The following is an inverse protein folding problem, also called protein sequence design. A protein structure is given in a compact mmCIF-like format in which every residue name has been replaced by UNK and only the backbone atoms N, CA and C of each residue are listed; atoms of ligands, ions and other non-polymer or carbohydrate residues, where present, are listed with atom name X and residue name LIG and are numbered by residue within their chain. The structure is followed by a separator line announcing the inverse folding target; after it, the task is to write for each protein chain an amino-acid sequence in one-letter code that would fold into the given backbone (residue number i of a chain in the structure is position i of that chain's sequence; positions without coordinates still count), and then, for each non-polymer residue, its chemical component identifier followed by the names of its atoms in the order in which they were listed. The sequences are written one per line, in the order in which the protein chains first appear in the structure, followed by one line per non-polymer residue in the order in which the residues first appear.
data_IF_298669686073
#
_entry.id   IF_298669686073
#
_cell.length_a   1.000
_cell.length_b   1.000
_cell.length_c   1.000
_cell.angle_alpha   90.00
_cell.angle_beta   90.00
_cell.angle_gamma   90.00
#
_symmetry.space_group_name_H-M   'P 1'
#
loop_
_entity.id
_entity.type
_entity.pdbx_description
1 polymer ?
#
# COMPACT_ATOMS: atom_id res chain seq x y z
N UNK A 1 9.63 15.97 -23.10
CA UNK A 1 9.23 15.95 -21.06
C UNK A 1 9.93 14.49 -20.99
N UNK A 2 10.42 14.74 -19.53
CA UNK A 2 10.81 13.79 -18.65
C UNK A 2 9.86 12.56 -18.57
N UNK A 3 9.51 11.29 -19.13
CA UNK A 3 8.35 10.36 -18.44
C UNK A 3 7.94 10.40 -16.84
N UNK A 4 6.81 10.53 -16.33
CA UNK A 4 6.62 10.51 -15.15
C UNK A 4 6.84 9.38 -14.51
N UNK A 5 7.89 9.66 -13.06
CA UNK A 5 7.93 8.14 -12.39
C UNK A 5 7.13 7.58 -11.34
N UNK A 6 6.72 6.24 -11.42
CA UNK A 6 6.35 5.90 -9.45
C UNK A 6 7.22 4.85 -9.61
N UNK A 7 7.24 5.06 -8.32
CA UNK A 7 7.81 3.92 -7.54
C UNK A 7 7.20 3.05 -6.58
N UNK A 8 6.80 1.91 -7.03
CA UNK A 8 5.78 0.78 -6.27
C UNK A 8 6.57 0.04 -5.24
N UNK A 9 5.94 -0.10 -4.16
CA UNK A 9 6.68 -0.24 -2.96
C UNK A 9 6.33 -1.72 -2.31
N UNK A 10 7.15 -2.52 -2.03
CA UNK A 10 6.58 -3.74 -1.51
C UNK A 10 5.71 -4.65 -3.01
N UNK A 11 6.05 -4.36 -4.16
CA UNK A 11 5.14 -5.21 -5.04
C UNK A 11 5.63 -6.31 -5.60
N UNK A 12 6.45 -6.96 -4.95
CA UNK A 12 6.84 -8.30 -5.14
C UNK A 12 7.46 -8.46 -6.11
N UNK A 13 6.72 -8.40 -7.59
CA UNK A 13 7.96 -8.56 -8.50
C UNK A 13 6.77 -7.91 -9.99
N UNK A 14 8.02 -7.34 -11.21
CA UNK A 14 7.13 -6.39 -11.87
C UNK A 14 5.86 -7.68 -12.94
N UNK A 15 5.91 -9.02 -13.05
CA UNK A 15 4.56 -9.59 -13.26
C UNK A 15 3.72 -9.41 -12.83
N UNK A 16 3.32 -8.39 -11.54
CA UNK A 16 1.89 -8.11 -11.44
C UNK A 16 1.89 -6.58 -11.45
N UNK A 17 0.89 -6.42 -12.26
CA UNK A 17 0.26 -5.39 -13.12
C UNK A 17 -0.02 -4.24 -12.12
N UNK A 18 0.29 -2.84 -12.29
CA UNK A 18 0.17 -1.73 -11.95
C UNK A 18 -1.25 -1.32 -12.35
N UNK A 19 -2.03 -0.89 -11.51
CA UNK A 19 -3.34 -0.17 -11.80
C UNK A 19 -3.04 0.71 -13.33
N UNK A 20 -3.75 0.49 -14.21
CA UNK A 20 -3.64 1.09 -15.81
C UNK A 20 -3.80 3.01 -15.50
N UNK A 21 -4.25 3.82 -14.54
CA UNK A 21 -3.42 5.02 -14.50
C UNK A 21 -2.33 5.39 -14.49
N UNK A 22 -1.15 4.61 -14.33
CA UNK A 22 0.08 4.47 -14.55
C UNK A 22 1.05 4.02 -15.18
N UNK A 23 0.24 3.57 -16.68
CA UNK A 23 0.39 2.91 -18.08
C UNK A 23 1.72 3.66 -18.43
N UNK A 24 1.13 5.48 -18.11
CA UNK A 24 2.13 6.32 -18.94
C UNK A 24 3.44 6.49 -18.02
N UNK A 25 3.57 5.71 -16.41
CA UNK A 25 4.85 6.07 -15.80
C UNK A 25 6.05 5.24 -16.07
N UNK A 26 7.15 5.53 -15.97
CA UNK A 26 8.34 4.61 -15.53
C UNK A 26 7.60 3.89 -14.54
N UNK A 27 8.04 2.94 -14.42
CA UNK A 27 7.75 1.52 -13.39
C UNK A 27 8.94 1.09 -12.43
N UNK A 28 9.61 1.79 -11.44
CA UNK A 28 10.32 1.48 -10.54
C UNK A 28 9.95 0.05 -9.24
N UNK A 29 10.27 -0.64 -9.18
CA UNK A 29 10.21 -1.81 -8.52
C UNK A 29 11.43 -1.50 -7.40
N UNK A 30 10.57 -1.20 -6.00
CA UNK A 30 11.43 -1.46 -4.66
C UNK A 30 10.40 -2.67 -3.85
N UNK A 31 11.41 -3.18 -3.43
CA UNK A 31 11.13 -4.54 -2.67
C UNK A 31 12.03 -5.24 -1.54
N UNK A 32 11.73 -5.92 -0.18
CA UNK A 32 12.87 -6.12 0.27
C UNK A 32 13.48 -7.57 0.16
N UNK A 33 12.65 -8.06 -0.46
CA UNK A 33 13.18 -9.28 -0.73
C UNK A 33 13.44 -9.20 -2.52
N UNK A 34 15.04 -10.23 -2.79
CA UNK A 34 15.73 -10.14 -3.89
C UNK A 34 14.88 -10.99 -5.00
N UNK A 35 14.05 -11.75 -4.43
CA UNK A 35 13.59 -13.16 -5.33
C UNK A 35 12.42 -12.73 -6.19
N UNK A 36 12.23 -11.34 -6.04
CA UNK A 36 11.13 -10.50 -7.17
C UNK A 36 11.80 -10.08 -8.01
N UNK A 37 13.72 -9.20 -8.08
CA UNK A 37 14.44 -8.91 -8.77
C UNK A 37 13.81 -7.36 -8.92
N UNK A 38 13.79 -6.85 -7.64
CA UNK A 38 13.72 -5.52 -7.91
C UNK A 38 14.67 -4.31 -8.22
N UNK A 39 14.18 -3.36 -8.91
CA UNK A 39 15.13 -2.23 -9.19
C UNK A 39 15.88 -1.72 -7.81
N UNK A 40 14.93 -1.37 -7.22
CA UNK A 40 15.91 -0.86 -5.79
C UNK A 40 15.46 -1.99 -4.48
N UNK A 41 16.37 -3.02 -4.68
CA UNK A 41 16.54 -3.73 -2.81
C UNK A 41 16.54 -3.22 -2.10
N UNK A 42 15.38 -2.63 -1.47
CA UNK A 42 15.66 -2.13 -0.17
C UNK A 42 14.25 -1.99 0.78
N UNK A 43 14.44 -2.12 2.24
CA UNK A 43 13.63 -2.20 3.33
C UNK A 43 12.60 -0.54 3.06
N UNK A 44 11.38 -0.34 3.33
CA UNK A 44 10.73 0.96 2.70
C UNK A 44 11.05 1.93 4.19
N UNK A 45 11.91 1.34 5.13
CA UNK A 45 11.93 2.32 6.53
C UNK A 45 13.56 2.98 5.90
N UNK A 46 14.10 2.36 5.14
CA UNK A 46 15.25 3.23 4.88
C UNK A 46 15.04 3.72 3.62
N UNK A 47 13.94 3.95 3.56
CA UNK A 47 13.54 5.01 1.93
C UNK A 47 14.41 6.64 1.99
N UNK A 48 14.70 6.88 3.08
CA UNK A 48 15.48 8.52 3.41
C UNK A 48 16.69 7.97 3.00
N UNK A 49 17.21 6.88 2.42
CA UNK A 49 18.55 6.75 2.19
C UNK A 49 18.75 7.26 0.60
N UNK A 50 17.50 7.10 0.12
CA UNK A 50 17.65 7.09 -1.55
C UNK A 50 17.87 9.00 -1.59
N UNK A 51 17.57 9.78 -2.39
CA UNK A 51 17.32 10.80 -3.29
C UNK A 51 15.78 11.54 -2.65
N UNK A 52 16.36 12.90 -2.16
CA UNK A 52 14.87 13.68 -2.42
C UNK A 52 14.15 13.61 -3.51
N UNK A 53 13.01 14.06 -3.45
CA UNK A 53 12.28 14.43 -4.49
C UNK A 53 12.34 13.91 -5.68
N UNK A 54 12.22 12.55 -5.87
CA UNK A 54 12.64 11.70 -7.26
C UNK A 54 11.52 11.34 -8.44
N UNK A 55 10.29 11.60 -7.58
CA UNK A 55 9.23 10.01 -8.17
C UNK A 55 7.83 11.69 -8.26
N UNK A 56 7.01 11.23 -9.38
CA UNK A 56 5.68 11.67 -9.56
C UNK A 56 4.64 10.79 -8.76
N UNK A 57 4.51 9.70 -8.16
CA UNK A 57 3.76 8.92 -7.57
C UNK A 57 4.67 7.74 -6.89
N UNK A 58 4.08 7.13 -5.71
CA UNK A 58 4.19 5.90 -4.80
C UNK A 58 3.26 5.48 -5.44
N UNK A 59 3.33 4.43 -5.21
CA UNK A 59 2.26 2.87 -5.11
C UNK A 59 2.56 2.20 -4.22
N UNK A 60 1.82 2.06 -3.14
CA UNK A 60 1.84 0.65 -2.22
C UNK A 60 0.91 0.15 -2.00
N UNK A 61 0.70 -0.71 -2.35
CA UNK A 61 -0.46 -2.10 -2.07
C UNK A 61 -0.32 -2.92 -1.27
N UNK A 62 -0.73 -3.50 -0.78
CA UNK A 62 -0.73 -4.69 0.83
C UNK A 62 0.94 -4.60 1.13
N UNK A 63 1.38 -3.27 1.33
CA UNK A 63 2.62 -3.40 2.31
C UNK A 63 2.75 -2.93 3.48
N UNK A 64 2.06 -1.66 3.48
CA UNK A 64 2.31 -1.05 5.03
C UNK A 64 1.73 -1.56 5.72
N UNK A 65 0.93 -2.50 5.96
CA UNK A 65 0.54 -3.66 7.02
C UNK A 65 1.52 -4.42 7.63
N UNK A 66 2.67 -4.71 6.53
CA UNK A 66 3.49 -5.63 7.02
C UNK A 66 4.56 -5.12 7.91
N UNK A 67 5.00 -3.19 8.32
CA UNK A 67 5.70 -3.09 9.35
C UNK A 67 4.70 -2.78 10.70
N UNK A 68 5.56 -2.69 11.71
CA UNK A 68 5.09 -2.85 13.11
C UNK A 68 4.47 -1.57 13.20
N UNK A 69 3.46 -1.47 13.99
CA UNK A 69 2.60 0.28 14.09
C UNK A 69 3.59 1.31 14.73
N UNK A 70 4.89 1.09 15.67
CA UNK A 70 5.84 2.45 15.33
C UNK A 70 6.43 2.87 14.27
N UNK A 71 6.47 1.90 13.34
CA UNK A 71 7.96 1.60 12.18
C UNK A 71 6.79 2.81 10.96
N UNK A 72 5.67 2.62 10.99
CA UNK A 72 4.64 3.11 9.42
C UNK A 72 4.95 4.87 9.70
N UNK A 73 5.28 5.39 10.84
CA UNK A 73 5.86 7.23 10.78
C UNK A 73 7.37 6.87 9.46
N UNK A 74 7.93 5.98 10.15
CA UNK A 74 9.43 6.21 9.14
C UNK A 74 8.95 6.02 8.06
N UNK A 75 8.43 4.64 7.17
CA UNK A 75 7.86 4.28 6.13
C UNK A 75 6.80 5.23 5.43
N UNK A 76 6.29 5.91 6.24
CA UNK A 76 5.73 7.36 5.27
C UNK A 76 6.47 8.51 5.22
N UNK A 77 7.09 8.57 5.77
CA UNK A 77 8.23 10.02 6.19
C UNK A 77 8.87 9.77 4.77
N UNK A 78 9.66 8.27 4.72
CA UNK A 78 10.47 8.08 3.39
C UNK A 78 9.48 8.27 2.43
N UNK A 79 8.31 7.77 1.78
CA UNK A 79 7.32 8.24 1.25
C UNK A 79 7.28 9.57 0.98
N UNK A 80 6.96 10.83 1.98
CA UNK A 80 7.09 11.62 1.77
C UNK A 80 8.62 12.62 1.37
N UNK A 81 9.77 12.05 1.49
CA UNK A 81 10.96 12.29 1.17
C UNK A 81 11.21 12.17 -0.48
N UNK A 82 10.79 11.08 -0.54
CA UNK A 82 11.12 10.69 -1.98
C UNK A 82 10.11 11.63 -3.29
N UNK A 83 9.06 11.68 -2.86
CA UNK A 83 7.83 12.19 -3.73
C UNK A 83 8.67 13.85 -4.18
N UNK A 84 8.05 14.15 -5.37
CA UNK A 84 8.08 16.26 -5.99
C UNK A 84 7.29 16.65 -5.12
N UNK A 85 7.36 17.71 -5.47
CA UNK A 85 6.11 18.76 -4.73
C UNK A 85 5.14 18.63 -5.27
N UNK A 86 4.11 18.31 -5.10
CA UNK A 86 2.79 18.36 -5.53
C UNK A 86 2.70 16.63 -6.20
N UNK A 87 3.35 16.10 -5.88
CA UNK A 87 3.38 14.74 -5.81
C UNK A 87 2.15 13.61 -4.91
N UNK A 88 2.15 12.67 -5.23
CA UNK A 88 1.19 11.69 -4.32
C UNK A 88 1.75 9.97 -4.35
N UNK A 89 1.00 9.62 -2.98
CA UNK A 89 1.46 8.00 -2.46
C UNK A 89 -0.50 7.75 -2.48
N UNK A 90 -0.27 6.89 -3.55
CA UNK A 90 -1.14 6.14 -3.09
C UNK A 90 -1.34 4.54 -2.65
N UNK A 91 -2.20 4.67 -1.57
CA UNK A 91 -1.85 3.59 -0.72
C UNK A 91 -3.07 2.64 -0.34
N UNK A 92 -2.87 1.50 -0.41
CA UNK A 92 -4.12 0.33 -0.06
C UNK A 92 -4.03 -1.09 0.47
N UNK A 93 -4.82 -1.14 1.92
CA UNK A 93 -4.18 -1.86 2.81
C UNK A 93 -5.70 -2.58 2.82
N UNK A 94 -5.77 -3.69 3.74
CA UNK A 94 -7.06 -4.46 4.51
C UNK A 94 -7.99 -2.99 5.05
N UNK A 95 -9.25 -3.61 5.13
CA UNK A 95 -10.13 -2.52 5.96
C UNK A 95 -10.05 -3.95 6.97
N UNK A 96 -9.44 -3.78 8.17
CA UNK A 96 -9.74 -4.16 8.94
C UNK A 96 -11.06 -3.99 10.04
N UNK A 97 -11.89 -2.62 9.74
CA UNK A 97 -13.31 -2.59 10.45
C UNK A 97 -14.38 -3.24 9.42
N UNK A 98 -14.14 -3.72 7.94
CA UNK A 98 -14.73 -4.41 6.75
C UNK A 98 -14.46 -5.57 7.45
N UNK A 99 -13.17 -6.34 7.48
CA UNK A 99 -13.51 -7.90 8.18
C UNK A 99 -13.34 -8.01 9.42
N UNK A 100 -13.44 -7.14 10.02
CA UNK A 100 -13.87 -8.16 11.25
C UNK A 100 -15.68 -8.26 11.52
N UNK A 101 -16.43 -6.53 10.74
CA UNK A 101 -17.62 -7.05 10.48
C UNK A 101 -18.21 -8.25 10.00
N UNK A 102 -17.64 -8.17 8.67
CA UNK A 102 -18.36 -9.17 8.20
C UNK A 102 -18.04 -10.51 8.38
N UNK A 103 -16.46 -10.81 9.25
CA UNK A 103 -16.60 -12.47 10.19
C UNK A 103 -17.78 -12.48 11.23
N UNK A 104 -17.68 -11.70 12.01
CA UNK A 104 -19.08 -11.27 12.57
C UNK A 104 -20.49 -11.58 12.15
N UNK A 105 -20.84 -10.85 10.96
CA UNK A 105 -21.87 -10.77 10.83
C UNK A 105 -22.22 -12.42 10.27
N UNK A 106 -21.34 -12.76 9.25
CA UNK A 106 -21.43 -14.35 9.35
C UNK A 106 -20.80 -15.52 9.91
N UNK A 107 -21.05 -15.18 11.50
CA UNK A 107 -20.68 -16.20 12.10
C UNK A 107 -19.50 -16.54 12.15
N UNK A 108 -18.29 -16.33 11.19
CA UNK A 108 -17.24 -17.31 10.80
C UNK A 108 -16.33 -17.36 11.71
N UNK A 109 -15.29 -18.34 12.38
CA UNK A 109 -14.56 -18.06 12.57
C UNK A 109 -13.13 -18.10 12.01
N UNK A 110 -12.05 -17.90 12.62
CA UNK A 110 -10.98 -17.02 12.36
C UNK A 110 -10.29 -17.63 11.30
N UNK A 111 -10.26 -19.11 11.27
CA UNK A 111 -9.81 -20.14 10.21
C UNK A 111 -11.10 -19.96 8.56
N UNK A 112 -11.81 -19.64 8.60
CA UNK A 112 -12.80 -19.56 7.59
C UNK A 112 -12.69 -18.66 6.59
N UNK A 113 -13.06 -19.54 5.53
CA UNK A 113 -12.60 -18.82 4.36
C UNK A 113 -13.03 -17.51 3.95
N UNK A 114 -12.98 -16.20 3.86
CA UNK A 114 -13.43 -14.76 3.91
C UNK A 114 -13.70 -14.64 2.21
N UNK A 115 -13.15 -14.66 1.92
CA UNK A 115 -13.06 -14.67 0.18
C UNK A 115 -12.05 -15.76 -0.74
N UNK A 116 -12.55 -15.80 -2.07
CA UNK A 116 -11.28 -16.14 -2.66
C UNK A 116 -10.48 -15.65 -3.94
N UNK A 117 -9.27 -16.00 -3.98
CA UNK A 117 -8.79 -14.72 -4.63
C UNK A 117 -7.90 -15.88 -5.74
N UNK A 118 -7.16 -15.30 -6.94
CA UNK A 118 -6.00 -15.89 -8.04
C UNK A 118 -5.28 -16.82 -7.07
N UNK A 119 -4.54 -16.14 -5.76
CA UNK A 119 -3.80 -17.58 -4.86
C UNK A 119 -4.31 -18.25 -4.22
N UNK A 120 -5.67 -18.61 -4.23
CA UNK A 120 -5.99 -19.34 -3.27
C UNK A 120 -7.57 -19.03 -2.56
N UNK A 121 -7.86 -19.59 -2.03
CA UNK A 121 -9.18 -19.65 -0.41
C UNK A 121 -8.20 -18.52 0.65
N UNK A 122 -8.45 -17.33 0.70
CA UNK A 122 -8.58 -16.56 1.66
C UNK A 122 -9.40 -16.44 3.29
N UNK A 123 -8.83 -17.16 4.46
CA UNK A 123 -9.34 -17.03 5.54
C UNK A 123 -8.98 -15.71 6.42
N UNK A 124 -9.73 -15.38 7.39
CA UNK A 124 -9.98 -14.10 8.05
C UNK A 124 -8.18 -14.01 8.88
N UNK A 125 -7.70 -15.46 9.16
CA UNK A 125 -6.45 -15.26 9.57
C UNK A 125 -5.51 -14.40 8.50
N UNK A 126 -5.53 -15.01 7.13
CA UNK A 126 -4.40 -14.81 6.40
C UNK A 126 -4.40 -13.02 5.94
N UNK A 127 -5.70 -12.86 6.06
CA UNK A 127 -6.39 -10.92 6.21
C UNK A 127 -5.59 -10.33 7.58
N UNK A 128 -5.95 -10.90 8.64
CA UNK A 128 -5.60 -10.25 9.73
C UNK A 128 -3.52 -10.29 10.10
N UNK A 129 -3.31 -11.58 9.76
CA UNK A 129 -1.53 -11.75 10.38
C UNK A 129 -0.86 -11.91 9.01
N UNK A 130 -1.42 -12.41 7.90
CA UNK A 130 -0.65 -11.87 6.50
C UNK A 130 -1.11 -13.52 6.21
N UNK A 131 -0.69 -13.74 4.37
CA UNK A 131 -0.86 -15.48 3.66
C UNK A 131 -0.24 -15.88 4.45
N UNK A 132 -0.60 -17.02 5.10
CA UNK A 132 -0.27 -18.07 5.82
C UNK A 132 0.64 -19.04 4.74
N UNK A 133 0.31 -19.08 3.36
CA UNK A 133 1.00 -19.94 2.73
C UNK A 133 2.55 -19.31 1.81
N UNK A 134 2.70 -18.35 2.08
CA UNK A 134 3.53 -17.50 1.45
C UNK A 134 4.56 -17.56 2.99
N UNK A 135 4.25 -17.24 4.11
CA UNK A 135 4.78 -17.06 5.12
C UNK A 135 5.93 -18.37 5.63
N UNK A 136 5.06 -19.57 5.61
CA UNK A 136 5.36 -20.98 5.89
C UNK A 136 6.45 -20.70 4.65
N UNK A 137 5.88 -20.99 3.22
CA UNK A 137 6.66 -21.00 2.19
C UNK A 137 8.33 -20.49 1.75
N UNK A 138 7.85 -19.96 2.21
CA UNK A 138 9.13 -18.59 2.24
C UNK A 138 9.83 -18.59 3.33
N UNK A 139 9.54 -18.98 4.59
CA UNK A 139 10.18 -18.29 5.72
C UNK A 139 10.77 -17.43 6.00
N UNK A 140 9.72 -15.98 5.44
CA UNK A 140 10.08 -14.63 5.69
C UNK A 140 9.08 -13.97 6.68
N UNK A 141 9.54 -13.76 7.81
CA UNK A 141 9.08 -13.07 8.67
C UNK A 141 8.12 -11.74 7.97
N UNK A 142 9.05 -11.21 7.36
CA UNK A 142 8.53 -9.33 6.72
C UNK A 142 6.98 -10.16 5.66
N UNK A 143 6.54 -11.30 5.36
CA UNK A 143 5.66 -11.55 4.60
C UNK A 143 3.84 -11.25 5.91
N UNK A 144 4.55 -11.80 7.10
CA UNK A 144 3.56 -11.27 8.06
C UNK A 144 3.09 -9.94 8.18
N UNK A 145 1.71 -9.36 8.56
CA UNK A 145 0.95 -8.53 9.09
C UNK A 145 1.43 -8.36 9.98
N UNK A 146 1.90 -6.98 10.84
CA UNK A 146 2.37 -7.04 12.24
C UNK A 146 1.29 -5.58 12.31
N UNK A 147 0.47 -4.68 11.70
CA UNK A 147 -0.44 -4.04 12.32
C UNK A 147 -2.04 -4.44 10.65
N UNK A 148 -2.62 -3.48 11.62
CA UNK A 148 -3.76 -3.35 10.58
C UNK A 148 -4.14 -1.91 10.56
N UNK A 149 -5.27 -1.47 9.62
CA UNK A 149 -5.75 -0.77 9.60
C UNK A 149 -7.15 -0.13 9.35
N UNK A 150 -7.58 0.81 9.59
CA UNK A 150 -8.93 1.01 10.14
C UNK A 150 -8.74 2.61 9.04
N UNK A 151 -10.00 2.98 8.34
CA UNK A 151 -10.17 4.32 7.49
C UNK A 151 -9.42 5.69 8.10
N UNK A 152 -10.23 5.53 9.31
CA UNK A 152 -9.79 6.50 10.33
C UNK A 152 -8.35 6.34 10.97
N UNK A 153 -7.64 5.25 10.99
CA UNK A 153 -6.38 5.24 11.93
C UNK A 153 -5.16 5.25 10.61
N UNK A 154 -5.87 5.02 9.25
CA UNK A 154 -4.91 4.80 7.94
C UNK A 154 -4.78 6.68 7.68
N UNK A 155 -6.10 7.28 7.66
CA UNK A 155 -5.96 9.29 7.39
C UNK A 155 -5.38 9.49 9.04
N UNK A 156 -5.32 9.13 9.83
CA UNK A 156 -4.81 9.73 10.78
C UNK A 156 -3.00 9.49 10.75
N UNK A 157 -2.37 8.23 10.36
CA UNK A 157 -1.19 7.97 10.04
C UNK A 157 -0.56 8.99 9.02
N UNK A 158 -1.44 9.19 7.72
CA UNK A 158 -1.32 10.14 6.81
C UNK A 158 -1.27 11.58 7.17
N UNK A 159 -1.80 12.15 7.85
CA UNK A 159 -2.35 13.54 8.42
C UNK A 159 -0.72 13.80 9.42
N UNK A 160 -0.34 13.13 10.02
CA UNK A 160 1.00 13.04 10.92
C UNK A 160 2.20 12.72 9.95
N UNK A 161 2.05 11.72 9.43
CA UNK A 161 3.37 11.77 8.64
C UNK A 161 3.69 13.17 8.37
N UNK A 162 2.60 14.04 7.73
CA UNK A 162 2.94 15.59 7.02
C UNK A 162 2.50 15.44 5.38
N UNK A 163 1.52 14.29 4.98
CA UNK A 163 0.83 14.45 3.57
C UNK A 163 -0.55 15.72 3.79
N UNK A 164 -1.01 16.75 3.12
CA UNK A 164 -1.03 17.82 3.46
C UNK A 164 -3.03 17.60 3.04
N UNK A 165 -3.35 16.47 2.18
CA UNK A 165 -4.65 16.27 1.94
C UNK A 165 -4.74 14.74 1.38
N UNK A 166 -6.05 14.20 2.13
CA UNK A 166 -5.40 12.72 2.18
C UNK A 166 -7.34 12.39 1.55
N UNK A 167 -7.15 11.72 0.11
CA UNK A 167 -8.88 11.14 -0.06
C UNK A 167 -8.65 9.58 0.10
N UNK A 168 -9.53 9.20 0.74
CA UNK A 168 -9.25 7.85 1.96
C UNK A 168 -10.79 7.31 1.49
N UNK A 169 -11.08 6.38 0.02
CA UNK A 169 -12.12 5.36 0.03
C UNK A 169 -12.39 3.53 0.66
N UNK A 170 -13.10 2.89 0.60
CA UNK A 170 -13.12 2.07 1.35
C UNK A 170 -14.23 0.93 0.41
N UNK A 171 -13.73 -0.64 0.50
CA UNK A 171 -14.09 -1.18 -0.84
C UNK A 171 -14.42 -2.86 -0.85
N UNK A 172 -14.54 -3.46 -0.82
CA UNK A 172 -13.94 -5.07 -1.00
C UNK A 172 -13.10 -5.51 -0.06
N UNK A 173 -13.27 -5.22 1.73
CA UNK A 173 -12.29 -5.21 2.63
C UNK A 173 -11.07 -4.87 2.21
N UNK A 174 -11.10 -3.68 1.25
CA UNK A 174 -9.81 -2.45 1.30
C UNK A 174 -10.02 -1.75 1.68
N UNK A 175 -9.12 -0.64 2.10
CA UNK A 175 -9.28 0.78 2.02
C UNK A 175 -8.02 1.49 1.15
N UNK A 176 -8.29 1.87 0.42
CA UNK A 176 -7.66 3.19 -0.73
C UNK A 176 -7.43 4.40 -0.36
N UNK A 177 -6.44 5.03 -0.25
CA UNK A 177 -5.82 6.34 0.12
C UNK A 177 -4.93 7.10 -0.94
N UNK A 178 -5.61 7.97 -1.28
CA UNK A 178 -4.40 8.76 -2.14
C UNK A 178 -4.06 10.43 -1.02
N UNK A 179 -2.76 10.17 -0.69
CA UNK A 179 -2.69 11.24 -0.10
C UNK A 179 -0.74 12.28 -0.91
N UNK A 180 -1.27 13.66 -0.82
CA UNK A 180 -0.54 14.48 -1.70
C UNK A 180 0.63 15.25 -0.45
N UNK A 181 1.75 15.43 -1.40
CA UNK A 181 2.90 16.01 -0.53
C UNK A 181 2.53 18.09 -1.28
N UNK A 182 1.77 18.38 -0.43
CA UNK A 182 2.03 19.70 -0.46
C UNK A 182 0.66 20.51 -1.17
N UNK A 183 0.89 21.37 -2.04
CA UNK A 183 -0.69 21.71 -2.99
C UNK A 183 -0.58 20.72 -3.91
N UNK A 184 -1.73 19.70 -4.18
CA UNK A 184 -1.65 18.87 -5.43
C UNK A 184 -1.49 19.61 -7.14
N UNK A 185 -0.59 19.08 -7.73
CA UNK A 185 -0.36 19.46 -9.34
C UNK A 185 -1.61 19.07 -10.05
N UNK A 186 -2.17 19.92 -11.38
CA UNK A 186 -3.23 19.70 -11.75
C UNK A 186 -3.23 17.90 -12.23
N UNK A 187 -2.53 17.32 -12.58
CA UNK A 187 -2.21 15.85 -13.26
C UNK A 187 -2.50 15.47 -11.95
N UNK A 188 -2.04 15.09 -10.99
CA UNK A 188 -2.15 14.49 -9.62
C UNK A 188 -3.30 14.85 -8.82
N UNK A 189 -4.05 15.57 -9.10
CA UNK A 189 -5.42 15.83 -9.04
C UNK A 189 -6.50 15.20 -9.13
N UNK A 190 -6.26 14.43 -11.05
CA UNK A 190 -7.20 13.93 -11.42
C UNK A 190 -7.46 12.34 -10.75
N UNK A 191 -6.10 11.93 -10.00
CA UNK A 191 -6.13 10.46 -9.21
C UNK A 191 -7.40 10.61 -8.09
N UNK A 192 -7.31 11.94 -7.88
CA UNK A 192 -8.55 11.98 -6.80
C UNK A 192 -9.94 11.27 -7.18
N UNK A 193 -10.26 11.54 -8.23
CA UNK A 193 -10.85 10.95 -8.86
C UNK A 193 -11.18 9.26 -10.00
N UNK A 194 -9.80 8.75 -9.14
CA UNK A 194 -10.07 7.27 -9.62
C UNK A 194 -11.24 6.19 -9.25
N UNK A 195 -11.64 5.70 -9.91
CA UNK A 195 -12.84 4.86 -9.89
C UNK A 195 -12.21 4.03 -8.53
N UNK A 196 -11.18 3.82 -7.99
CA UNK A 196 -10.70 2.82 -6.64
C UNK A 196 -10.65 3.89 -5.83
N UNK A 197 -11.26 5.06 -5.76
CA UNK A 197 -11.42 5.68 -4.59
C UNK A 197 -12.95 5.93 -4.43
N UNK A 198 -13.28 6.20 -5.38
CA UNK A 198 -15.33 6.14 -5.82
C UNK A 198 -15.67 5.09 -5.95
N UNK A 199 -15.57 3.75 -5.97
CA UNK A 199 -16.67 2.93 -6.45
C UNK A 199 -15.43 1.68 -5.67
N UNK A 200 -15.53 1.47 -4.36
CA UNK A 200 -15.57 0.15 -3.35
C UNK A 200 -15.95 -1.11 -3.93
#
# INVERSE_FOLDING_TARGET
MSKRRVLNVGGNNKSIALPPQYAEFEHLLLDIDPRGSPDVLCDARELRTLDAAQFDAVYCSHNLEHYYRHDVPRVLSGFLHVLKSGAFAQIRVPDMDEVLRTAVARNMDLEDVLYQSPAGPISVLDVIYGYGVEIERSGQDFYAHKTGFTQKSLTKALQKAGFSTAFVGRGNLEINAIAFKGEPDPAARSFQHSPLIRNP
#
